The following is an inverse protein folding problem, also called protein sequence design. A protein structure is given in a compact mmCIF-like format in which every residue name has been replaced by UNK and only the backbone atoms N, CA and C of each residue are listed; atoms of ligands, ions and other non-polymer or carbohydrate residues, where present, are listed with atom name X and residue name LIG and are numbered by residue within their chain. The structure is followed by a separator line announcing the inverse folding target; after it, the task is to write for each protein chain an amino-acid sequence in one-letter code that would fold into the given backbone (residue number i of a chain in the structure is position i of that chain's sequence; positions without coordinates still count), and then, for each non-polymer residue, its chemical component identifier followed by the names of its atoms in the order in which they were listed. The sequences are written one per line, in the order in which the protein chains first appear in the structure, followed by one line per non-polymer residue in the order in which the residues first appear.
data_IF_332985297853
#
_entry.id   IF_332985297853
#
_cell.length_a   1.000
_cell.length_b   1.000
_cell.length_c   1.000
_cell.angle_alpha   90.00
_cell.angle_beta   90.00
_cell.angle_gamma   90.00
#
_symmetry.space_group_name_H-M   'P 1'
#
loop_
_entity.id
_entity.type
_entity.pdbx_description
1 polymer ?
#
# COMPACT_ATOMS: atom_id res chain seq x y z
N UNK A 1 33.33 79.48 13.34
CA UNK A 1 32.82 78.73 11.68
C UNK A 1 32.48 77.47 12.32
N UNK A 2 31.12 77.33 11.92
CA UNK A 2 29.83 76.24 12.06
C UNK A 2 30.21 75.63 10.44
N UNK A 3 30.78 74.27 10.58
CA UNK A 3 30.63 73.60 9.40
C UNK A 3 29.24 72.71 9.72
N UNK A 4 28.06 72.70 9.06
CA UNK A 4 27.08 72.09 9.26
C UNK A 4 27.67 70.57 8.31
N UNK A 5 28.15 69.69 9.03
CA UNK A 5 28.17 67.79 8.61
C UNK A 5 26.67 67.75 7.81
N UNK A 6 26.28 67.65 7.14
CA UNK A 6 24.90 67.02 6.49
C UNK A 6 25.17 65.85 6.68
N UNK A 7 24.29 64.87 7.45
CA UNK A 7 23.98 63.13 7.54
C UNK A 7 24.75 62.59 6.40
N UNK A 8 25.50 62.18 5.91
CA UNK A 8 25.95 61.27 4.85
C UNK A 8 24.66 60.91 3.81
N UNK A 9 24.24 60.53 2.82
CA UNK A 9 22.95 60.25 2.25
C UNK A 9 23.37 58.72 2.09
N UNK A 10 23.39 57.78 3.47
CA UNK A 10 23.59 56.41 2.67
C UNK A 10 23.06 55.91 1.56
N UNK A 11 23.94 55.73 0.43
CA UNK A 11 23.66 55.35 -0.95
C UNK A 11 23.14 54.23 -1.07
N UNK A 12 21.91 54.29 -2.10
CA UNK A 12 20.63 53.91 -1.83
C UNK A 12 20.86 52.29 -2.25
N UNK A 13 22.06 52.04 -2.04
CA UNK A 13 22.17 50.26 -2.66
C UNK A 13 22.16 49.75 -1.29
N UNK A 14 22.74 50.15 -0.36
CA UNK A 14 23.22 49.79 1.13
C UNK A 14 21.85 49.17 1.94
N UNK A 15 21.07 50.65 1.84
CA UNK A 15 19.89 50.42 2.09
C UNK A 15 18.71 49.44 1.76
N UNK A 16 19.26 49.07 0.75
CA UNK A 16 17.85 48.05 -0.84
C UNK A 16 17.94 46.81 0.40
N UNK A 17 19.24 46.33 0.62
CA UNK A 17 19.82 44.94 1.55
C UNK A 17 18.79 44.96 3.11
N UNK A 18 19.51 46.21 3.45
CA UNK A 18 18.65 46.12 4.76
C UNK A 18 17.35 46.52 4.82
N UNK A 19 17.29 46.40 3.98
CA UNK A 19 15.56 46.97 3.88
C UNK A 19 15.02 45.11 3.69
N UNK A 20 15.25 44.82 4.29
CA UNK A 20 14.33 42.88 4.55
C UNK A 20 12.92 43.73 4.62
N UNK A 21 12.16 43.91 3.43
CA UNK A 21 10.91 44.37 3.87
C UNK A 21 10.11 43.22 3.92
N UNK A 22 10.00 42.93 5.80
CA UNK A 22 9.09 42.41 6.79
C UNK A 22 7.74 41.95 5.84
N UNK A 23 7.13 42.67 5.71
CA UNK A 23 5.77 43.01 4.82
C UNK A 23 6.51 42.65 3.53
N UNK A 24 6.32 41.54 2.33
CA UNK A 24 6.16 41.23 0.93
C UNK A 24 5.67 42.59 0.08
N UNK A 25 6.64 43.07 -0.57
CA UNK A 25 6.17 44.24 -1.89
C UNK A 25 4.85 43.26 -2.69
N UNK A 26 5.28 42.11 -3.11
CA UNK A 26 4.20 41.65 -3.66
C UNK A 26 2.98 41.40 -3.28
N UNK A 27 1.94 41.65 -4.24
CA UNK A 27 0.62 40.76 -3.33
C UNK A 27 -0.09 39.34 -3.08
N UNK A 28 1.00 38.89 -3.55
CA UNK A 28 1.15 37.43 -3.70
C UNK A 28 2.23 36.59 -3.10
N UNK A 29 2.59 37.21 -2.38
CA UNK A 29 4.23 35.95 -1.19
C UNK A 29 3.65 36.52 0.01
N UNK A 30 2.92 35.03 0.36
CA UNK A 30 2.69 35.06 1.84
C UNK A 30 4.28 34.98 2.59
N UNK A 31 4.04 35.80 3.57
CA UNK A 31 4.93 36.32 4.64
C UNK A 31 5.00 35.75 6.01
N UNK A 32 5.23 35.16 6.40
CA UNK A 32 4.94 34.46 8.30
C UNK A 32 4.64 35.50 9.03
N UNK A 33 5.48 36.54 9.13
CA UNK A 33 5.49 37.75 9.66
C UNK A 33 4.08 38.40 9.70
N UNK A 34 3.76 38.61 8.80
CA UNK A 34 2.39 39.38 8.22
C UNK A 34 1.37 38.36 8.97
N UNK A 35 1.49 36.92 8.59
CA UNK A 35 0.11 36.18 8.86
C UNK A 35 -0.19 36.38 10.43
N UNK A 36 1.64 36.43 11.38
CA UNK A 36 1.72 36.52 12.51
C UNK A 36 1.26 38.19 13.55
N UNK A 37 1.65 39.38 12.59
CA UNK A 37 0.80 40.20 12.43
C UNK A 37 -0.78 39.94 12.75
N UNK A 38 -1.21 39.37 11.64
CA UNK A 38 -2.34 39.87 11.20
C UNK A 38 -3.40 39.00 12.17
N UNK A 39 -2.62 37.81 12.59
CA UNK A 39 -3.44 36.91 13.64
C UNK A 39 -3.03 37.24 15.51
N UNK A 40 -2.60 37.96 15.51
CA UNK A 40 -2.30 39.05 16.72
C UNK A 40 -3.27 40.00 16.97
N UNK A 41 -3.49 41.09 15.45
CA UNK A 41 -4.16 41.83 15.74
C UNK A 41 -6.18 41.30 15.52
N UNK A 42 -6.09 40.45 14.91
CA UNK A 42 -6.97 39.51 15.06
C UNK A 42 -7.46 39.03 16.21
N UNK A 43 -6.71 38.45 17.00
CA UNK A 43 -7.04 37.58 18.47
C UNK A 43 -7.59 38.65 19.71
N UNK A 44 -6.70 39.91 19.30
CA UNK A 44 -6.72 41.27 20.49
C UNK A 44 -7.75 42.03 20.08
N UNK A 45 -8.29 42.41 19.05
CA UNK A 45 -9.27 43.10 18.63
C UNK A 45 -10.73 42.83 17.40
N UNK A 46 -10.75 41.33 17.13
CA UNK A 46 -11.99 41.23 17.14
C UNK A 46 -12.98 40.68 17.96
N UNK A 47 -13.38 41.68 18.04
CA UNK A 47 -15.05 41.71 18.84
C UNK A 47 -15.82 40.12 19.34
N UNK A 48 -15.44 39.07 18.57
CA UNK A 48 -15.26 37.47 18.34
C UNK A 48 -14.91 37.39 19.69
N UNK A 49 -15.76 36.20 20.67
CA UNK A 49 -15.17 35.45 21.51
C UNK A 49 -14.16 34.57 20.61
N UNK A 50 -13.52 33.93 22.32
CA UNK A 50 -12.19 32.88 21.62
C UNK A 50 -12.68 31.88 20.56
N UNK A 51 -14.17 31.25 21.42
CA UNK A 51 -14.99 30.17 20.72
C UNK A 51 -15.26 30.29 19.11
N UNK A 52 -15.73 31.70 18.72
CA UNK A 52 -16.18 31.95 18.16
C UNK A 52 -14.67 32.53 16.80
N UNK A 53 -13.39 33.16 17.21
CA UNK A 53 -12.29 32.59 16.50
C UNK A 53 -11.99 31.57 16.16
N UNK A 54 -12.29 30.56 17.04
CA UNK A 54 -11.56 28.97 16.65
C UNK A 54 -12.21 28.61 15.52
N UNK A 55 -13.74 29.08 15.78
CA UNK A 55 -14.25 28.43 14.62
C UNK A 55 -14.53 28.84 13.33
N UNK A 56 -14.25 29.76 13.26
CA UNK A 56 -13.77 31.11 11.92
C UNK A 56 -12.09 30.59 11.80
N UNK A 57 -11.41 30.26 12.55
CA UNK A 57 -10.07 29.87 11.99
C UNK A 57 -10.31 28.04 11.03
N UNK A 58 -11.16 26.88 11.92
CA UNK A 58 -11.74 26.01 11.45
C UNK A 58 -12.38 26.13 10.18
N UNK A 59 -12.65 27.56 9.76
CA UNK A 59 -13.58 27.30 8.75
C UNK A 59 -12.42 27.93 7.80
N UNK A 60 -11.88 28.47 7.64
CA UNK A 60 -10.51 29.36 6.88
C UNK A 60 -9.78 27.88 6.16
N UNK A 61 -9.33 27.34 7.70
CA UNK A 61 -8.36 26.19 7.42
C UNK A 61 -9.51 24.69 6.35
N UNK A 62 -10.48 24.76 6.63
CA UNK A 62 -11.33 24.23 5.58
C UNK A 62 -11.51 24.92 4.05
N UNK A 63 -11.49 26.27 4.22
CA UNK A 63 -11.34 26.64 2.76
C UNK A 63 -9.99 26.72 1.50
N UNK A 64 -8.96 26.62 3.42
CA UNK A 64 -7.34 26.95 2.16
C UNK A 64 -6.71 26.03 2.39
N UNK A 65 -6.79 25.39 3.32
CA UNK A 65 -6.09 23.33 3.33
C UNK A 65 -5.99 22.35 2.29
N UNK A 66 -6.68 22.66 1.02
CA UNK A 66 -6.45 22.29 -0.27
C UNK A 66 -5.19 23.13 -1.02
N UNK A 67 -4.20 22.57 -0.03
CA UNK A 67 -2.46 22.55 -0.62
C UNK A 67 -2.04 24.10 -1.37
N UNK A 68 -1.23 24.47 -0.79
CA UNK A 68 -0.10 25.36 -2.04
C UNK A 68 0.06 25.77 -3.49
N UNK A 69 -1.53 25.58 -4.28
CA UNK A 69 -1.49 26.21 -5.43
C UNK A 69 -2.44 26.39 -6.08
N UNK A 70 -3.60 27.33 -5.36
CA UNK A 70 -5.15 28.23 -5.82
C UNK A 70 -4.14 29.66 -5.93
N UNK A 71 -4.25 29.63 -7.52
CA UNK A 71 -4.25 31.40 -7.77
C UNK A 71 -5.78 31.09 -7.52
N UNK A 72 -6.13 32.18 -6.22
CA UNK A 72 -7.93 32.67 -6.12
C UNK A 72 -8.19 32.32 -7.65
N UNK A 73 -9.41 31.81 -8.14
CA UNK A 73 -10.12 31.72 -9.14
C UNK A 73 -10.46 33.25 -9.82
N UNK A 74 -10.34 33.45 -10.47
CA UNK A 74 -10.84 35.24 -11.52
C UNK A 74 -12.10 35.38 -10.25
N UNK A 75 -12.77 34.65 -10.54
CA UNK A 75 -14.39 34.67 -9.92
C UNK A 75 -14.25 34.19 -8.29
N UNK A 76 -13.27 34.11 -7.58
CA UNK A 76 -13.24 33.89 -6.50
C UNK A 76 -13.56 35.49 -5.98
N UNK A 77 -14.47 35.65 -5.20
CA UNK A 77 -14.79 36.33 -4.45
C UNK A 77 -14.57 36.25 -2.74
N UNK A 78 -13.51 36.94 -2.64
CA UNK A 78 -13.99 36.72 -1.00
C UNK A 78 -14.85 37.00 -0.17
N UNK A 79 -15.60 36.07 0.23
CA UNK A 79 -17.03 35.73 1.14
C UNK A 79 -18.22 36.71 0.17
N UNK A 80 -18.95 35.60 -0.10
CA UNK A 80 -20.03 35.75 -0.37
C UNK A 80 -21.10 36.79 0.97
N UNK A 81 -20.48 36.01 2.01
CA UNK A 81 -21.68 36.53 3.18
C UNK A 81 -20.59 37.98 4.31
N UNK A 82 -19.28 38.15 3.92
CA UNK A 82 -18.57 38.66 5.25
C UNK A 82 -18.28 37.65 6.46
N UNK A 83 -18.34 36.79 6.54
CA UNK A 83 -18.13 35.89 7.22
C UNK A 83 -16.39 35.13 7.81
N UNK A 84 -15.31 35.14 6.42
CA UNK A 84 -14.10 34.65 6.25
C UNK A 84 -13.51 36.17 6.45
N UNK A 85 -13.45 37.36 5.75
CA UNK A 85 -12.83 38.05 5.49
C UNK A 85 -13.09 39.61 6.44
N UNK A 86 -14.23 39.64 6.55
CA UNK A 86 -14.54 41.09 6.61
C UNK A 86 -13.99 41.08 8.52
N UNK A 87 -14.15 39.82 9.59
CA UNK A 87 -13.66 40.06 10.84
C UNK A 87 -12.04 40.30 10.81
N UNK A 88 -11.34 40.33 9.31
CA UNK A 88 -9.75 40.14 9.64
C UNK A 88 -9.95 42.40 9.11
N UNK A 89 -10.39 42.33 8.21
CA UNK A 89 -10.69 43.48 7.81
C UNK A 89 -11.42 44.51 8.98
N UNK A 90 -12.47 44.49 9.22
CA UNK A 90 -13.23 45.40 10.11
C UNK A 90 -11.43 45.24 11.97
N UNK A 91 -10.67 43.86 11.83
CA UNK A 91 -10.21 44.12 12.94
C UNK A 91 -8.72 44.69 12.52
N UNK A 92 -8.65 45.08 11.03
CA UNK A 92 -7.47 45.44 10.45
C UNK A 92 -7.88 47.03 10.84
N UNK A 93 -8.89 47.52 10.42
CA UNK A 93 -9.21 48.64 9.88
C UNK A 93 -9.80 49.83 10.96
N UNK A 94 -10.14 48.71 12.56
CA UNK A 94 -10.72 49.67 13.31
C UNK A 94 -10.00 51.28 13.79
N UNK A 95 -10.77 51.60 13.66
CA UNK A 95 -10.75 53.21 14.10
C UNK A 95 -10.33 53.23 15.59
N UNK A 96 -8.84 54.54 15.43
CA UNK A 96 -8.79 54.71 16.81
C UNK A 96 -7.78 53.99 17.65
N UNK A 97 -7.04 52.70 16.78
CA UNK A 97 -5.39 52.24 17.36
C UNK A 97 -4.75 53.55 18.10
N UNK A 98 -4.82 53.49 19.27
CA UNK A 98 -3.93 54.21 19.62
C UNK A 98 -2.25 53.12 19.57
N UNK A 99 -1.24 54.08 20.00
CA UNK A 99 0.30 54.22 19.23
C UNK A 99 0.44 52.85 20.42
N UNK A 100 0.37 53.28 21.49
CA UNK A 100 0.48 52.17 22.99
C UNK A 100 0.15 50.03 22.13
N UNK A 101 -0.91 50.08 21.40
CA UNK A 101 -1.90 49.00 21.22
C UNK A 101 -0.65 48.35 19.59
N UNK A 102 -0.13 49.40 19.49
CA UNK A 102 0.90 49.03 17.96
C UNK A 102 2.09 48.20 18.32
N UNK A 103 2.65 48.95 19.82
CA UNK A 103 3.97 48.76 20.65
C UNK A 103 3.73 47.70 21.32
N UNK A 104 2.46 47.27 21.64
CA UNK A 104 2.18 46.21 22.39
C UNK A 104 2.35 44.65 21.68
N UNK A 105 1.57 44.68 20.04
CA UNK A 105 1.53 44.17 19.53
C UNK A 105 3.19 43.74 18.92
N UNK A 106 4.14 44.73 18.72
CA UNK A 106 5.39 44.49 18.40
C UNK A 106 5.86 44.02 19.46
N UNK A 107 5.56 44.54 20.63
CA UNK A 107 6.33 43.65 21.98
C UNK A 107 6.17 42.34 21.34
N UNK A 108 4.78 41.89 21.32
CA UNK A 108 4.43 40.36 21.77
C UNK A 108 5.05 39.42 20.45
N UNK A 109 5.20 40.48 19.34
CA UNK A 109 6.13 40.04 18.05
C UNK A 109 6.92 39.22 18.15
N UNK A 110 7.95 39.94 19.07
CA UNK A 110 9.68 40.02 19.65
C UNK A 110 9.84 38.79 20.77
N UNK A 111 8.61 38.99 21.43
CA UNK A 111 8.87 37.87 22.12
C UNK A 111 8.42 36.06 21.72
N UNK A 112 7.70 36.25 20.77
CA UNK A 112 7.35 34.96 20.20
C UNK A 112 8.12 34.04 19.85
N UNK A 113 8.20 32.80 20.51
CA UNK A 113 9.23 31.76 20.20
C UNK A 113 8.59 31.06 19.40
N UNK A 114 7.49 30.93 18.51
CA UNK A 114 6.76 30.27 17.99
C UNK A 114 7.05 30.17 16.88
N UNK A 115 6.36 29.85 15.99
CA UNK A 115 6.53 29.44 14.28
C UNK A 115 5.80 30.60 13.64
N UNK A 116 6.84 31.29 12.76
CA UNK A 116 6.77 32.34 11.65
C UNK A 116 7.24 33.65 12.08
N UNK A 117 8.19 33.49 13.61
CA UNK A 117 9.28 34.21 13.82
C UNK A 117 10.46 35.24 12.61
N UNK A 118 10.88 35.69 12.52
CA UNK A 118 12.01 36.39 11.67
C UNK A 118 12.50 37.03 12.82
N UNK A 119 14.02 36.61 12.64
CA UNK A 119 14.75 37.61 13.42
C UNK A 119 14.97 38.93 12.57
N UNK A 120 14.47 39.79 13.75
CA UNK A 120 15.20 41.67 13.92
C UNK A 120 13.48 42.39 13.56
N UNK A 121 12.11 41.79 13.69
CA UNK A 121 10.67 42.67 13.90
C UNK A 121 10.95 43.60 14.80
N UNK A 122 10.91 45.22 14.57
CA UNK A 122 10.41 46.37 15.05
C UNK A 122 9.23 47.09 15.39
N UNK A 123 8.50 47.30 15.88
CA UNK A 123 7.58 48.03 16.58
C UNK A 123 7.56 49.37 15.49
N UNK A 124 8.55 50.55 14.93
CA UNK A 124 8.49 51.46 13.88
C UNK A 124 8.19 51.16 12.81
N UNK A 125 8.39 49.85 12.78
CA UNK A 125 7.81 49.63 10.83
C UNK A 125 6.57 48.46 11.07
N UNK A 126 5.64 47.90 12.19
CA UNK A 126 4.34 48.24 11.93
C UNK A 126 3.45 49.13 11.92
N UNK A 127 3.63 49.92 12.82
CA UNK A 127 3.38 51.82 12.24
C UNK A 127 3.44 52.01 10.26
N UNK A 128 4.48 52.02 10.04
CA UNK A 128 5.07 52.64 8.92
C UNK A 128 3.97 51.72 7.95
N UNK A 129 4.10 50.31 8.22
CA UNK A 129 2.98 49.39 7.45
C UNK A 129 1.37 49.57 7.32
N UNK A 130 1.08 50.25 8.64
CA UNK A 130 -0.18 50.59 8.76
C UNK A 130 -0.48 52.03 8.24
N UNK A 131 0.63 53.17 8.11
CA UNK A 131 0.79 54.51 7.90
C UNK A 131 0.45 53.95 6.04
N UNK A 132 0.66 53.20 5.72
CA UNK A 132 1.04 53.32 3.96
C UNK A 132 -0.60 52.80 3.34
N UNK A 133 -0.97 51.70 4.32
CA UNK A 133 -2.59 51.99 4.08
C UNK A 133 -3.40 52.76 4.15
N UNK A 134 -3.29 53.28 5.60
CA UNK A 134 -4.58 53.93 5.91
C UNK A 134 -4.52 55.44 5.33
N UNK A 135 -3.60 55.93 4.56
CA UNK A 135 -3.34 57.45 3.63
C UNK A 135 -3.79 56.84 2.36
N UNK A 136 -4.61 56.06 1.79
CA UNK A 136 -4.89 55.67 0.45
C UNK A 136 -6.13 55.60 0.13
N UNK A 137 -7.16 56.17 -0.43
CA UNK A 137 -8.50 55.76 -1.14
C UNK A 137 -8.12 54.47 -1.82
N UNK A 138 -9.75 53.97 -1.74
CA UNK A 138 -10.02 52.64 -2.30
C UNK A 138 -9.24 51.83 -2.91
N UNK A 139 -8.69 52.18 -3.86
CA UNK A 139 -7.79 51.32 -4.63
C UNK A 139 -6.82 50.27 -3.77
N UNK A 140 -6.32 50.72 -2.73
CA UNK A 140 -5.13 49.89 -2.04
C UNK A 140 -5.95 49.35 -1.21
N UNK A 141 -7.57 49.35 -1.27
CA UNK A 141 -7.84 48.42 -0.07
C UNK A 141 -8.45 46.82 -0.80
N UNK A 142 -8.46 46.84 -2.43
CA UNK A 142 -8.06 45.44 -3.28
C UNK A 142 -7.16 44.68 -3.00
N UNK A 143 -5.63 45.53 -2.70
CA UNK A 143 -4.46 44.97 -2.59
C UNK A 143 -4.34 44.64 -1.31
N UNK A 144 -5.15 45.54 -0.79
CA UNK A 144 -5.17 44.81 1.12
C UNK A 144 -5.85 43.34 1.05
N UNK A 145 -6.95 43.22 0.51
CA UNK A 145 -7.98 42.25 0.42
C UNK A 145 -7.20 41.11 0.17
N UNK A 146 -6.21 41.26 -0.99
CA UNK A 146 -5.32 40.49 -2.05
C UNK A 146 -4.44 39.53 -0.99
N UNK A 147 -4.08 40.57 -0.27
CA UNK A 147 -2.92 40.23 0.58
C UNK A 147 -3.45 39.36 1.40
N UNK A 148 -4.75 39.87 2.70
CA UNK A 148 -5.15 39.39 4.02
C UNK A 148 -5.33 38.00 3.11
N UNK A 149 -6.17 37.49 2.05
CA UNK A 149 -6.53 36.02 1.05
C UNK A 149 -5.18 35.22 1.31
N UNK A 150 -4.05 36.00 1.07
CA UNK A 150 -2.76 35.10 0.57
C UNK A 150 -2.22 34.21 1.67
N UNK A 151 -2.58 34.91 3.20
CA UNK A 151 -2.21 34.73 4.20
C UNK A 151 -2.88 34.35 5.35
N UNK A 152 -4.03 34.04 4.31
CA UNK A 152 -5.54 33.29 5.46
C UNK A 152 -5.31 32.20 6.20
N UNK A 153 -4.81 31.14 5.28
CA UNK A 153 -4.11 29.88 5.80
C UNK A 153 -3.19 29.99 7.17
N UNK A 154 -2.05 30.65 6.96
CA UNK A 154 -1.27 30.88 8.16
C UNK A 154 -1.88 31.71 9.00
N UNK A 155 -2.70 32.56 9.26
CA UNK A 155 -3.44 33.91 9.75
C UNK A 155 -4.78 32.76 10.79
N UNK A 156 -5.44 31.62 9.90
CA UNK A 156 -6.43 30.35 10.77
C UNK A 156 -5.69 29.88 11.95
N UNK A 157 -4.57 29.03 11.18
CA UNK A 157 -3.31 28.27 12.26
C UNK A 157 -2.63 29.24 13.22
N UNK A 158 -2.26 30.09 13.35
CA UNK A 158 -2.14 31.11 14.44
C UNK A 158 -3.49 31.23 15.27
N UNK A 159 -3.83 31.69 15.13
CA UNK A 159 -5.98 31.72 15.83
C UNK A 159 -6.28 30.70 16.15
N UNK A 160 -6.45 29.44 15.72
CA UNK A 160 -6.37 28.43 16.52
C UNK A 160 -5.04 28.09 17.88
N UNK A 161 -4.39 28.73 17.74
CA UNK A 161 -3.64 28.84 18.98
C UNK A 161 -3.55 30.27 19.87
N UNK A 162 -4.62 30.34 19.68
CA UNK A 162 -4.99 31.81 20.19
C UNK A 162 -4.81 32.17 21.48
N UNK A 163 -5.09 31.11 22.35
CA UNK A 163 -4.79 31.31 23.97
C UNK A 163 -3.12 31.83 24.52
N UNK A 164 -2.33 31.11 23.39
CA UNK A 164 -0.88 31.36 23.35
C UNK A 164 -0.52 32.98 23.12
N UNK A 165 -1.53 33.26 22.03
CA UNK A 165 -1.21 34.59 21.16
C UNK A 165 -1.74 35.87 22.25
N UNK A 166 -2.76 35.74 22.75
CA UNK A 166 -3.33 36.30 24.60
C UNK A 166 -1.93 35.65 25.26
N UNK A 167 -1.36 35.39 25.95
CA UNK A 167 -0.44 35.28 26.83
C UNK A 167 0.70 36.67 26.27
N UNK A 168 1.04 36.07 24.95
CA UNK A 168 2.50 37.11 24.44
C UNK A 168 1.74 38.77 24.50
N UNK A 169 0.54 38.40 24.14
CA UNK A 169 0.02 39.94 24.44
C UNK A 169 0.10 40.84 25.85
N UNK A 170 -0.56 40.22 26.55
CA UNK A 170 -0.58 40.09 28.12
C UNK A 170 1.30 40.27 28.79
N UNK A 171 1.93 39.80 28.44
CA UNK A 171 3.56 39.61 28.48
C UNK A 171 3.83 40.95 28.15
N UNK A 172 3.92 41.79 27.28
CA UNK A 172 4.09 42.90 25.91
C UNK A 172 3.25 43.81 27.25
N UNK A 173 2.37 43.67 27.57
CA UNK A 173 1.56 45.11 28.20
C UNK A 173 1.93 44.77 29.80
N UNK A 174 2.07 43.90 30.14
CA UNK A 174 2.66 44.01 31.60
C UNK A 174 4.23 44.38 31.73
N UNK A 175 4.91 44.57 30.62
CA UNK A 175 6.03 45.07 30.35
C UNK A 175 6.26 47.49 31.18
N UNK A 176 5.84 47.11 31.79
CA UNK A 176 6.15 48.66 32.67
C UNK A 176 6.59 48.35 33.94
N UNK A 177 7.94 48.97 33.97
CA UNK A 177 8.89 49.25 34.94
C UNK A 177 9.47 47.29 34.95
N UNK A 178 11.47 47.26 34.82
CA UNK A 178 11.66 46.25 34.76
C UNK A 178 11.52 45.89 36.25
N UNK A 179 11.46 44.57 37.07
CA UNK A 179 11.48 44.21 37.83
C UNK A 179 13.16 44.65 38.79
N UNK A 180 13.61 44.75 39.68
CA UNK A 180 14.81 45.51 40.15
C UNK A 180 15.72 43.68 39.92
N UNK A 181 16.77 44.45 39.59
CA UNK A 181 18.17 43.02 39.18
C UNK A 181 17.93 42.03 40.35
N UNK A 182 17.85 42.52 41.74
CA UNK A 182 17.42 41.05 42.38
C UNK A 182 16.13 40.30 42.32
N UNK A 183 14.58 41.11 42.17
CA UNK A 183 13.51 40.43 41.77
C UNK A 183 13.47 39.68 40.21
N UNK A 184 14.40 40.02 39.20
CA UNK A 184 14.51 39.36 38.19
C UNK A 184 15.79 37.99 38.12
N UNK A 185 16.81 38.27 39.04
CA UNK A 185 17.35 36.91 39.55
C UNK A 185 16.94 35.75 40.07
N UNK A 186 16.19 36.25 41.07
CA UNK A 186 15.21 35.07 42.44
C UNK A 186 14.02 34.71 40.94
N UNK A 187 13.09 35.62 40.01
CA UNK A 187 12.59 34.85 39.53
C UNK A 187 13.40 33.84 38.47
N UNK A 188 14.50 34.44 37.76
CA UNK A 188 15.41 33.35 36.89
C UNK A 188 15.98 32.25 38.15
N UNK A 189 16.00 31.94 39.04
CA UNK A 189 16.49 30.74 39.83
C UNK A 189 15.66 30.27 40.31
N UNK A 190 13.63 30.99 40.05
CA UNK A 190 13.01 30.14 40.60
C UNK A 190 12.24 29.12 39.35
N UNK A 191 12.39 30.03 37.87
CA UNK A 191 12.23 29.12 36.48
C UNK A 191 13.15 28.12 36.24
N UNK A 192 15.10 28.36 36.88
CA UNK A 192 15.83 27.42 36.59
C UNK A 192 15.43 26.23 37.73
N UNK A 193 14.80 26.04 38.72
CA UNK A 193 14.17 25.56 39.49
C UNK A 193 13.12 24.03 39.16
N UNK A 194 12.46 25.40 38.89
CA UNK A 194 11.07 24.70 37.66
C UNK A 194 11.01 24.01 36.32
N UNK A 195 12.38 24.25 35.45
CA UNK A 195 12.88 23.83 34.12
C UNK A 195 13.59 22.70 34.98
N UNK A 196 14.49 22.38 35.68
CA UNK A 196 15.07 21.42 36.09
C UNK A 196 14.18 20.22 36.44
N UNK A 197 13.03 20.49 37.38
CA UNK A 197 12.48 19.61 37.68
C UNK A 197 11.45 19.33 36.37
N UNK A 198 10.85 20.02 35.67
CA UNK A 198 9.90 19.35 34.20
C UNK A 198 10.69 18.46 33.01
N UNK A 199 12.46 19.36 33.25
CA UNK A 199 13.24 18.07 32.55
C UNK A 199 13.85 17.11 33.18
N UNK A 200 13.75 16.98 34.40
CA UNK A 200 13.64 15.15 35.30
C UNK A 200 12.60 14.72 35.21
N UNK A 201 11.26 15.09 35.04
CA UNK A 201 9.57 14.41 34.66
C UNK A 201 9.98 13.97 33.24
N UNK A 202 10.48 14.82 32.28
CA UNK A 202 10.63 14.72 30.88
C UNK A 202 11.16 13.43 29.93
N UNK A 203 12.55 13.42 31.02
CA UNK A 203 13.66 12.36 30.60
C UNK A 203 12.78 11.19 31.24
N UNK A 204 12.46 10.95 32.30
CA UNK A 204 11.43 9.58 32.83
C UNK A 204 10.56 9.64 31.85
N UNK A 205 9.55 10.19 31.56
CA UNK A 205 8.56 9.56 30.58
C UNK A 205 9.05 9.10 29.68
N UNK A 206 10.81 10.07 28.76
CA UNK A 206 11.18 9.60 27.77
C UNK A 206 12.01 8.36 27.79
N UNK A 207 12.27 8.52 29.28
CA UNK A 207 12.97 6.57 29.26
C UNK A 207 11.34 5.52 29.37
N UNK A 208 10.53 5.63 29.65
CA UNK A 208 9.32 4.71 29.61
C UNK A 208 8.81 4.86 28.60
N UNK A 209 8.77 5.92 27.57
CA UNK A 209 8.52 5.72 26.49
C UNK A 209 9.64 4.31 25.04
N UNK A 210 10.89 4.83 25.42
CA UNK A 210 11.80 3.81 25.28
C UNK A 210 12.06 2.68 25.75
N UNK A 211 11.42 2.40 26.92
CA UNK A 211 11.51 1.08 26.98
C UNK A 211 10.30 0.42 26.63
N UNK A 212 8.89 1.12 26.39
CA UNK A 212 8.08 0.25 25.62
C UNK A 212 8.08 0.27 24.51
N UNK A 213 8.59 1.02 23.61
CA UNK A 213 9.01 0.85 21.99
C UNK A 213 9.67 0.09 21.87
N UNK A 214 11.04 -0.54 23.08
CA UNK A 214 11.85 -2.00 23.08
C UNK A 214 10.93 -3.03 23.06
N UNK A 215 10.02 -3.12 24.11
CA UNK A 215 9.32 -4.18 24.25
C UNK A 215 8.56 -4.47 23.32
N UNK A 216 7.68 -3.54 22.28
CA UNK A 216 7.11 -3.36 21.19
C UNK A 216 7.84 -4.00 19.73
N UNK A 217 8.91 -3.59 19.48
CA UNK A 217 10.40 -3.79 18.76
C UNK A 217 10.10 -5.56 19.11
N UNK A 218 10.61 -5.79 20.46
CA UNK A 218 10.88 -7.47 20.65
C UNK A 218 9.20 -8.07 20.44
N UNK A 219 8.21 -8.35 20.76
CA UNK A 219 7.36 -8.16 20.66
C UNK A 219 6.97 -8.80 18.97
N UNK A 220 7.45 -7.69 18.45
CA UNK A 220 7.13 -7.59 16.59
C UNK A 220 8.14 -8.95 16.33
N UNK A 221 9.53 -8.48 16.63
CA UNK A 221 10.58 -9.33 16.18
C UNK A 221 9.52 -11.40 16.71
N UNK A 222 9.63 -11.40 17.85
CA UNK A 222 8.96 -12.66 18.36
C UNK A 222 7.72 -13.16 17.26
N UNK A 223 6.89 -12.14 17.15
CA UNK A 223 5.74 -12.64 16.24
C UNK A 223 6.23 -12.57 14.76
N UNK A 224 7.20 -12.15 14.17
CA UNK A 224 7.86 -12.44 12.60
C UNK A 224 8.42 -13.55 13.05
N UNK A 225 9.26 -14.14 14.12
CA UNK A 225 9.98 -15.51 13.98
C UNK A 225 8.68 -16.82 14.56
N UNK A 226 7.94 -16.89 15.04
CA UNK A 226 6.84 -17.55 15.34
C UNK A 226 5.85 -17.42 13.41
N UNK A 227 5.48 -16.92 12.91
CA UNK A 227 5.12 -16.96 11.40
C UNK A 227 5.96 -17.43 10.93
N UNK A 228 7.32 -17.35 11.01
CA UNK A 228 8.61 -17.97 9.92
C UNK A 228 8.13 -19.35 10.45
N UNK A 229 8.27 -19.74 11.64
CA UNK A 229 8.20 -21.68 11.86
C UNK A 229 6.94 -22.23 11.77
N UNK A 230 5.88 -21.12 11.46
CA UNK A 230 4.85 -21.48 10.92
C UNK A 230 4.26 -22.55 9.70
N UNK A 231 4.95 -21.01 8.72
CA UNK A 231 5.18 -21.33 7.48
C UNK A 231 6.67 -22.75 6.74
N UNK A 232 7.52 -22.88 7.64
CA UNK A 232 8.40 -23.83 7.71
C UNK A 232 7.47 -25.15 7.88
N UNK A 233 6.99 -25.19 8.99
CA UNK A 233 5.80 -26.66 9.37
C UNK A 233 4.74 -26.90 8.68
N UNK A 234 4.19 -25.82 7.99
CA UNK A 234 3.37 -26.21 7.12
C UNK A 234 3.75 -26.63 5.83
N UNK A 235 5.28 -26.14 5.10
CA UNK A 235 5.69 -26.54 3.84
C UNK A 235 6.38 -27.87 4.18
N UNK A 236 6.34 -28.43 5.26
CA UNK A 236 6.98 -29.90 5.56
C UNK A 236 5.84 -30.69 5.65
N UNK A 237 4.89 -30.46 5.95
CA UNK A 237 3.70 -31.33 6.07
C UNK A 237 2.86 -31.01 4.79
N UNK A 238 3.19 -29.81 3.73
CA UNK A 238 2.70 -30.07 2.45
C UNK A 238 3.70 -31.28 1.56
N UNK A 239 4.84 -31.05 1.99
CA UNK A 239 6.19 -32.28 1.00
C UNK A 239 5.59 -33.63 1.96
N UNK A 240 5.14 -33.61 2.76
CA UNK A 240 4.78 -35.33 3.20
C UNK A 240 3.32 -35.81 2.47
N UNK A 241 2.10 -35.06 3.02
CA UNK A 241 0.91 -35.35 1.90
C UNK A 241 1.21 -35.40 0.36
N UNK A 242 2.33 -34.59 -0.24
CA UNK A 242 2.83 -34.79 -1.63
C UNK A 242 3.49 -36.02 -1.86
N UNK A 243 4.42 -36.48 -0.58
CA UNK A 243 4.96 -37.95 -0.96
C UNK A 243 4.22 -38.97 -0.61
N UNK A 244 2.80 -39.09 0.35
CA UNK A 244 2.33 -40.06 0.36
C UNK A 244 1.64 -39.87 -0.44
N UNK A 245 0.64 -38.89 -1.26
CA UNK A 245 0.04 -38.78 -2.46
C UNK A 245 0.40 -39.49 -3.73
N UNK A 246 1.53 -39.83 -3.52
CA UNK A 246 2.72 -39.84 -4.74
C UNK A 246 3.03 -41.15 -4.78
N UNK A 247 3.22 -41.86 -3.75
CA UNK A 247 3.09 -42.87 -3.29
C UNK A 247 1.75 -44.08 -3.14
N UNK A 248 0.57 -43.60 -3.03
CA UNK A 248 -0.25 -44.00 -3.22
C UNK A 248 -0.82 -43.98 -4.64
N UNK A 249 -0.66 -42.77 -5.96
CA UNK A 249 -0.58 -42.95 -7.29
C UNK A 249 -0.29 -44.01 -7.90
N UNK A 250 1.45 -44.44 -7.12
CA UNK A 250 2.35 -45.33 -7.24
C UNK A 250 1.71 -46.87 -7.48
N UNK A 251 1.16 -46.80 -6.41
CA UNK A 251 0.85 -48.44 -5.68
C UNK A 251 -1.14 -48.78 -6.79
N UNK A 252 -1.92 -47.49 -6.95
CA UNK A 252 -3.32 -47.95 -7.57
C UNK A 252 -2.80 -47.64 -9.20
N UNK A 253 -1.23 -47.38 -9.57
CA UNK A 253 -1.05 -47.72 -10.90
C UNK A 253 -0.27 -49.05 -11.32
N UNK A 254 0.55 -49.62 -9.64
CA UNK A 254 1.14 -51.05 -10.70
C UNK A 254 -0.22 -52.00 -9.83
N UNK A 255 -1.04 -51.68 -9.47
CA UNK A 255 -2.52 -52.79 -9.03
C UNK A 255 -3.24 -52.88 -10.27
N UNK A 256 -3.53 -51.83 -11.05
CA UNK A 256 -4.19 -51.69 -12.34
C UNK A 256 -3.23 -51.87 -13.79
N UNK A 257 -2.05 -52.05 -13.75
CA UNK A 257 -1.26 -52.99 -14.63
C UNK A 257 -0.88 -54.34 -14.39
N UNK A 258 -1.24 -54.82 -13.19
CA UNK A 258 -1.29 -56.06 -12.84
C UNK A 258 -2.72 -56.62 -12.91
N UNK A 259 -3.81 -55.78 -12.74
CA UNK A 259 -5.28 -56.57 -13.09
C UNK A 259 -5.04 -56.25 -14.65
N UNK A 260 -4.57 -55.44 -15.79
CA UNK A 260 -5.02 -55.39 -16.82
C UNK A 260 -3.46 -56.95 -17.15
N UNK A 261 -2.73 -57.14 -17.17
CA UNK A 261 -2.00 -58.22 -17.38
C UNK A 261 -2.29 -59.80 -17.27
N UNK A 262 -3.22 -59.23 -16.10
CA UNK A 262 -3.90 -60.55 -15.61
C UNK A 262 -4.92 -61.43 -17.10
N UNK A 263 -5.85 -59.91 -16.87
CA UNK A 263 -7.27 -59.85 -17.89
C UNK A 263 -6.29 -60.68 -19.14
N UNK A 264 -5.35 -60.02 -20.01
CA UNK A 264 -5.04 -60.04 -21.28
C UNK A 264 -4.19 -61.43 -21.21
N UNK A 265 -3.65 -61.98 -20.64
CA UNK A 265 -2.87 -63.93 -19.71
C UNK A 265 -4.41 -64.34 -19.99
N UNK A 266 -5.51 -64.37 -19.30
CA UNK A 266 -6.79 -64.89 -19.00
C UNK A 266 -7.19 -64.76 -20.79
N UNK A 267 -7.47 -63.69 -21.48
CA UNK A 267 -8.02 -63.84 -22.94
C UNK A 267 -6.64 -64.62 -23.63
N UNK A 268 -5.88 -64.83 -23.15
CA UNK A 268 -5.37 -65.30 -24.29
C UNK A 268 -4.82 -66.57 -24.31
N UNK A 269 -5.17 -67.07 -22.86
CA UNK A 269 -5.71 -68.53 -22.56
C UNK A 269 -6.91 -68.73 -23.03
N UNK A 270 -8.35 -68.47 -22.90
CA UNK A 270 -9.01 -69.07 -23.83
C UNK A 270 -8.87 -68.65 -24.94
N UNK A 271 -8.42 -67.79 -26.03
CA UNK A 271 -7.91 -67.89 -27.10
C UNK A 271 -7.36 -69.25 -27.65
N UNK A 272 -6.42 -69.09 -26.98
CA UNK A 272 -5.41 -70.31 -27.53
C UNK A 272 -6.37 -71.93 -27.07
N UNK A 273 -6.68 -71.92 -25.98
CA UNK A 273 -8.10 -72.71 -26.03
C UNK A 273 -8.82 -73.51 -27.02
N UNK A 274 -9.83 -72.13 -27.56
CA UNK A 274 -10.49 -71.90 -28.56
C UNK A 274 -9.94 -72.76 -29.92
N UNK A 275 -8.71 -71.96 -30.13
CA UNK A 275 -7.75 -72.54 -31.32
C UNK A 275 -7.55 -73.91 -31.17
N UNK A 276 -6.96 -74.49 -30.30
CA UNK A 276 -6.32 -76.11 -30.00
C UNK A 276 -7.78 -76.76 -30.27
N UNK A 277 -8.95 -76.43 -29.23
CA UNK A 277 -9.98 -77.17 -29.47
C UNK A 277 -10.70 -77.16 -31.01
N UNK A 278 -10.84 -76.20 -31.78
CA UNK A 278 -10.80 -76.31 -33.00
C UNK A 278 -10.25 -76.82 -33.83
N UNK A 279 -8.14 -77.06 -33.57
CA UNK A 279 -7.93 -78.19 -34.35
C UNK A 279 -7.99 -79.28 -34.04
N UNK A 280 -7.94 -79.98 -32.79
CA UNK A 280 -8.37 -80.93 -32.59
C UNK A 280 -9.72 -81.71 -33.27
N UNK A 281 -11.25 -80.71 -33.21
CA UNK A 281 -12.30 -81.27 -34.39
C UNK A 281 -11.76 -81.12 -35.35
N UNK A 282 -11.33 -80.45 -35.82
CA UNK A 282 -10.81 -80.71 -37.60
C UNK A 282 -9.74 -81.66 -37.56
N UNK A 283 -9.21 -82.30 -37.15
CA UNK A 283 -8.01 -83.74 -36.73
C UNK A 283 -9.06 -84.86 -36.40
N UNK A 284 -9.92 -84.76 -35.80
CA UNK A 284 -10.92 -85.94 -35.26
C UNK A 284 -12.21 -86.22 -36.50
N UNK A 285 -12.18 -84.97 -37.25
CA UNK A 285 -12.71 -84.89 -38.45
C UNK A 285 -12.50 -85.85 -39.62
N UNK A 286 -11.35 -85.52 -40.15
CA UNK A 286 -9.68 -86.09 -40.80
C UNK A 286 -10.16 -87.21 -40.76
N UNK A 287 -9.47 -87.92 -38.92
CA UNK A 287 -9.17 -89.09 -39.06
C UNK A 287 -10.96 -89.66 -38.77
N UNK A 288 -11.77 -89.63 -39.02
CA UNK A 288 -13.33 -90.47 -39.30
C UNK A 288 -13.09 -90.10 -40.58
N UNK A 289 -12.89 -89.27 -41.38
CA UNK A 289 -12.93 -89.53 -42.61
C UNK A 289 -12.04 -90.73 -43.52
N UNK A 290 -10.96 -90.73 -43.36
CA UNK A 290 -9.56 -91.27 -43.20
C UNK A 290 -10.24 -92.76 -43.07
N UNK A 291 -10.49 -93.11 -41.59
CA UNK A 291 -11.08 -94.37 -41.26
C UNK A 291 -12.56 -95.13 -42.33
N UNK A 292 -12.74 -94.18 -42.35
CA UNK A 292 -14.53 -93.70 -43.92
C UNK A 292 -13.68 -94.44 -44.76
N UNK A 293 -12.99 -93.87 -45.96
CA UNK A 293 -11.85 -94.26 -46.85
C UNK A 293 -11.54 -95.63 -46.88
N UNK A 294 -10.57 -96.44 -45.30
CA UNK A 294 -10.14 -97.47 -45.08
C UNK A 294 -11.18 -98.48 -45.10
N UNK A 295 -12.29 -98.61 -44.20
CA UNK A 295 -13.34 -99.44 -44.65
C UNK A 295 -14.12 -99.38 -45.76
N UNK A 296 -13.98 -98.44 -46.88
CA UNK A 296 -14.41 -98.51 -47.90
C UNK A 296 -13.28 -99.46 -49.15
N UNK A 297 -11.74 -99.44 -48.84
CA UNK A 297 -11.00 -100.07 -49.49
C UNK A 297 -11.43 -101.66 -48.98
N UNK A 298 -11.22 -101.60 -47.65
CA UNK A 298 -11.39 -102.85 -46.77
C UNK A 298 -12.74 -103.46 -47.70
N UNK A 299 -13.76 -103.20 -47.69
CA UNK A 299 -14.46 -103.45 -48.65
C UNK A 299 -14.33 -103.85 -49.70
N UNK A 300 -13.96 -102.91 -50.79
CA UNK A 300 -13.48 -102.72 -51.98
C UNK A 300 -12.65 -104.38 -52.51
N UNK A 301 -11.51 -104.46 -51.69
CA UNK A 301 -10.50 -105.96 -51.10
C UNK A 301 -11.51 -106.73 -51.36
N UNK A 302 -12.04 -106.99 -50.48
CA UNK A 302 -13.06 -108.13 -49.69
C UNK A 302 -13.72 -108.77 -51.43
N UNK A 303 -14.28 -107.51 -51.73
CA UNK A 303 -15.36 -108.00 -52.85
C UNK A 303 -14.29 -108.17 -53.60
N UNK A 304 -13.55 -107.75 -54.62
CA UNK A 304 -12.56 -108.35 -55.73
C UNK A 304 -12.10 -109.97 -55.12
N UNK A 305 -11.35 -110.19 -54.13
CA UNK A 305 -11.42 -111.71 -53.30
C UNK A 305 -12.24 -112.37 -53.41
N UNK A 306 -13.65 -111.76 -53.06
CA UNK A 306 -14.91 -112.50 -53.63
C UNK A 306 -15.19 -112.94 -55.20
N UNK A 307 -14.87 -112.05 -55.85
CA UNK A 307 -15.04 -112.50 -57.32
C UNK A 307 -13.72 -113.23 -58.35
N UNK A 308 -12.37 -112.76 -57.40
CA UNK A 308 -11.43 -113.73 -57.76
C UNK A 308 -12.11 -115.52 -57.21
N UNK A 309 -12.38 -115.53 -56.00
CA UNK A 309 -12.93 -116.74 -55.83
C UNK A 309 -14.00 -116.96 -56.37
N UNK A 310 -14.48 -116.66 -57.16
CA UNK A 310 -15.87 -116.78 -58.23
C UNK A 310 -15.49 -117.07 -59.02
N UNK A 311 -14.30 -116.38 -59.59
CA UNK A 311 -13.72 -115.96 -61.05
C UNK A 311 -12.77 -118.07 -61.14
N UNK A 312 -12.41 -118.16 -60.24
CA UNK A 312 -11.35 -119.31 -59.71
C UNK A 312 -11.99 -120.42 -60.22
N UNK A 313 -13.61 -120.51 -59.09
CA UNK A 313 -14.33 -121.77 -59.27
C UNK A 313 -14.86 -121.85 -60.26
N UNK A 314 -15.36 -120.66 -61.43
CA UNK A 314 -15.84 -120.83 -62.91
C UNK A 314 -14.60 -121.47 -63.60
N UNK A 315 -13.34 -121.13 -63.34
CA UNK A 315 -12.17 -121.48 -64.06
C UNK A 315 -11.54 -123.11 -63.74
N UNK A 316 -11.91 -123.43 -62.87
CA UNK A 316 -12.14 -125.05 -61.70
C UNK A 316 -12.27 -126.07 -62.68
N UNK A 317 -13.85 -126.12 -63.29
CA UNK A 317 -14.04 -127.15 -64.12
C UNK A 317 -13.42 -126.90 -65.82
N UNK A 318 -12.79 -125.88 -65.87
CA UNK A 318 -12.11 -126.24 -67.28
C UNK A 318 -10.78 -126.16 -67.11
N UNK A 319 -9.82 -126.11 -66.24
CA UNK A 319 -8.45 -126.70 -65.47
C UNK A 319 -9.02 -128.66 -65.00
N UNK A 320 -9.04 -129.51 -66.16
CA UNK A 320 -8.79 -131.11 -65.96
C UNK A 320 -7.02 -131.00 -65.71
N UNK A 321 -6.78 -131.82 -64.33
CA UNK A 321 -6.20 -132.42 -64.70
C UNK A 321 -5.26 -133.83 -65.67
N UNK A 322 -4.80 -133.35 -66.59
CA UNK A 322 -5.37 -134.48 -67.66
C UNK A 322 -5.55 -133.83 -69.67
N UNK A 323 -4.91 -132.99 -69.89
CA UNK A 323 -4.65 -132.92 -71.29
C UNK A 323 -3.61 -132.19 -71.36
N UNK A 324 -3.14 -131.92 -72.64
CA UNK A 324 -2.21 -130.92 -73.38
C UNK A 324 -0.80 -130.83 -72.25
N UNK A 325 0.07 -131.44 -72.77
CA UNK A 325 0.67 -132.39 -73.29
C UNK A 325 2.36 -131.91 -73.63
N UNK A 326 2.86 -132.91 -73.38
CA UNK A 326 4.25 -132.31 -73.43
C UNK A 326 4.99 -131.80 -75.30
N UNK A 327 5.79 -130.47 -75.12
CA UNK A 327 6.17 -130.19 -76.23
C UNK A 327 7.60 -129.73 -75.57
N UNK A 328 8.34 -130.94 -76.22
CA UNK A 328 9.76 -131.02 -76.01
C UNK A 328 10.11 -129.91 -76.91
N UNK A 329 10.89 -128.69 -76.80
CA UNK A 329 12.37 -128.28 -77.11
C UNK A 329 13.09 -127.51 -75.67
#
# INVERSE_FOLDING_TARGET
MHSSVAPERIKGKVAKDASISWFSRAPTSTSDTEALYLAFLFVCESPMLPSEQKEWADLVETVFNQGDKMEAPADWKPDKNGRILKPMLDAYWMPGRSKEDYDTIGKAIQSWDGEGQKDNLRKDRLRQHQQYFSGTKQKKAGALTARICSCLGAVARLVKRGALLRRALDQARDCEEPPSVQQRFDLAQEELKQVKVELGEREKELLHTTTAAKRVEDAHRKLKERGRQQREQAALKAKESVKSHKAKLKAQHAERIKEARARLAEDARVKAQKEVSAQAEELKRRLAMARARARQTEAAIANRKKRMEELWKKLQPQIQPGKFGCVQV
#
